data_IF_269777751380
#
_entry.id   IF_269777751380
#
_cell.length_a   1.000
_cell.length_b   1.000
_cell.length_c   1.000
_cell.angle_alpha   90.00
_cell.angle_beta   90.00
_cell.angle_gamma   90.00
#
_symmetry.space_group_name_H-M   'P 1'
#
loop_
_entity.id
_entity.type
_entity.pdbx_description
1 polymer ?
#
# COMPACT_ATOMS: atom_id res chain seq x y z
N UNK A 1 10.14 17.13 -6.03
CA UNK A 1 9.32 17.64 -7.11
C UNK A 1 7.65 17.70 -6.25
N UNK A 2 7.20 18.83 -7.42
CA UNK A 2 5.49 19.20 -7.50
C UNK A 2 4.72 17.35 -7.35
N UNK A 3 5.54 17.20 -8.07
CA UNK A 3 4.69 15.86 -8.35
C UNK A 3 4.97 14.95 -7.16
N UNK A 4 5.97 15.23 -6.47
CA UNK A 4 6.15 14.10 -5.20
C UNK A 4 4.92 14.57 -4.20
N UNK A 5 5.00 16.13 -3.92
CA UNK A 5 4.32 16.21 -3.21
C UNK A 5 2.71 16.47 -3.14
N UNK A 6 2.22 16.20 -4.53
CA UNK A 6 1.22 16.21 -4.90
C UNK A 6 0.39 14.40 -4.70
N UNK A 7 1.41 13.37 -5.00
CA UNK A 7 1.20 12.10 -4.67
C UNK A 7 1.68 11.72 -3.26
N UNK A 8 2.06 12.66 -2.55
CA UNK A 8 1.89 12.68 -0.88
C UNK A 8 0.66 12.55 -0.41
N UNK A 9 0.37 13.90 -1.19
CA UNK A 9 -1.32 14.38 -0.66
C UNK A 9 -2.48 13.53 -0.90
N UNK A 10 -2.45 12.67 -2.08
CA UNK A 10 -3.09 12.04 -2.00
C UNK A 10 -3.39 10.48 -1.69
N UNK A 11 -2.19 9.98 -1.42
CA UNK A 11 -1.65 8.82 -0.98
C UNK A 11 -1.84 9.13 0.79
N UNK A 12 -1.95 10.18 1.28
CA UNK A 12 -2.01 10.54 3.16
C UNK A 12 -3.41 10.14 3.31
N UNK A 13 -4.83 10.38 2.12
CA UNK A 13 -5.92 9.86 2.85
C UNK A 13 -6.11 8.22 2.43
N UNK A 14 -4.93 7.72 1.28
CA UNK A 14 -5.65 6.44 1.21
C UNK A 14 -4.93 5.86 2.24
N UNK A 15 -3.48 6.11 2.95
CA UNK A 15 -2.85 5.67 3.98
C UNK A 15 -4.04 5.67 5.11
N UNK A 16 -4.75 6.69 5.70
CA UNK A 16 -5.31 6.82 6.61
C UNK A 16 -6.89 5.61 6.42
N UNK A 17 -7.86 5.78 5.28
CA UNK A 17 -8.76 5.23 5.25
C UNK A 17 -8.62 4.22 4.95
N UNK A 18 -7.96 3.70 3.95
CA UNK A 18 -7.85 2.03 3.39
C UNK A 18 -6.32 1.51 4.28
N UNK A 19 -5.27 2.13 4.29
CA UNK A 19 -4.42 1.23 5.94
C UNK A 19 -4.87 0.66 7.08
N UNK A 20 -4.68 2.24 7.42
CA UNK A 20 -5.49 1.93 8.98
C UNK A 20 -7.12 1.58 9.33
N UNK A 21 -7.87 1.75 7.94
CA UNK A 21 -9.36 1.60 8.12
C UNK A 21 -9.47 0.08 8.08
N UNK A 22 -8.49 -0.97 7.19
CA UNK A 22 -8.40 -2.23 7.22
C UNK A 22 -7.71 -2.76 8.19
N UNK A 23 -7.28 -2.24 8.69
CA UNK A 23 -6.27 -2.89 10.32
C UNK A 23 -7.32 -2.49 11.15
N UNK A 24 -8.14 -1.20 11.42
CA UNK A 24 -9.06 -1.48 12.49
C UNK A 24 -10.02 -2.51 12.24
N UNK A 25 -10.51 -2.59 11.12
CA UNK A 25 -11.93 -3.95 11.17
C UNK A 25 -11.10 -5.21 10.91
N UNK A 26 -9.70 -5.10 10.24
CA UNK A 26 -8.96 -6.64 10.71
C UNK A 26 -8.82 -7.24 12.42
N UNK A 27 -8.75 -6.33 13.09
CA UNK A 27 -8.68 -6.47 14.89
C UNK A 27 -10.49 -6.60 15.32
N UNK A 28 -11.35 -5.76 14.28
CA UNK A 28 -12.19 -6.43 15.06
C UNK A 28 -13.04 -7.51 14.47
N UNK A 29 -12.48 -7.90 13.20
CA UNK A 29 -12.73 -9.76 12.85
C UNK A 29 -11.95 -10.75 13.24
N UNK A 30 -12.64 -11.34 13.45
CA UNK A 30 -12.06 -13.47 13.80
C UNK A 30 -11.63 -14.30 12.80
N UNK A 31 -10.84 -15.05 13.14
CA UNK A 31 -10.68 -16.11 12.18
C UNK A 31 -9.95 -15.78 10.95
N UNK A 32 -10.53 -16.21 9.79
CA UNK A 32 -9.74 -16.18 8.32
C UNK A 32 -9.68 -14.64 8.22
N UNK A 33 -11.21 -14.19 7.93
CA UNK A 33 -11.52 -12.71 7.76
C UNK A 33 -10.33 -11.77 8.32
N UNK A 34 -9.99 -12.55 9.54
CA UNK A 34 -8.63 -11.31 9.89
C UNK A 34 -7.76 -10.93 9.53
N UNK A 35 -7.01 -12.28 8.95
CA UNK A 35 -5.70 -12.48 8.09
C UNK A 35 -6.08 -11.43 6.91
N UNK A 36 -6.97 -11.66 6.49
CA UNK A 36 -7.22 -11.00 4.73
C UNK A 36 -7.53 -9.54 4.94
N UNK A 37 -7.89 -8.96 5.79
CA UNK A 37 -7.98 -7.79 6.32
C UNK A 37 -6.80 -7.29 6.40
N UNK A 38 -5.82 -8.24 7.08
CA UNK A 38 -4.35 -7.78 7.37
C UNK A 38 -3.54 -7.74 6.43
N UNK A 39 -3.85 -8.58 5.09
CA UNK A 39 -3.16 -8.69 3.75
C UNK A 39 -3.43 -7.14 3.55
N UNK A 40 -4.27 -6.95 3.39
CA UNK A 40 -5.18 -5.65 2.79
C UNK A 40 -4.89 -4.60 3.12
N UNK A 41 -4.47 -4.26 4.47
CA UNK A 41 -3.81 -3.46 5.18
C UNK A 41 -2.63 -3.24 4.53
N UNK A 42 -2.04 -4.59 5.01
CA UNK A 42 -0.17 -4.38 4.48
C UNK A 42 0.13 -4.09 2.91
N UNK A 43 -0.42 -4.25 2.24
CA UNK A 43 -0.88 -4.36 0.28
C UNK A 43 -1.17 -2.98 0.00
N UNK A 44 -1.98 -1.87 1.09
CA UNK A 44 -1.99 -0.43 1.12
C UNK A 44 -1.32 0.29 1.27
N UNK A 45 -0.52 -0.15 2.34
CA UNK A 45 0.51 0.38 3.40
C UNK A 45 1.72 0.67 2.09
N UNK A 46 2.16 -0.80 1.41
CA UNK A 46 3.31 -1.19 1.06
C UNK A 46 2.54 0.03 -0.57
N UNK A 47 1.96 0.03 -1.27
CA UNK A 47 1.44 0.79 -2.37
C UNK A 47 1.70 2.32 -1.78
N UNK A 48 1.43 3.12 -0.71
CA UNK A 48 1.42 4.31 -0.25
C UNK A 48 3.27 4.66 -0.45
N UNK A 49 3.55 3.80 0.31
CA UNK A 49 5.47 3.87 0.63
C UNK A 49 5.99 3.48 -0.83
N UNK A 50 5.79 2.57 -1.66
CA UNK A 50 6.41 2.44 -2.64
C UNK A 50 6.10 3.37 -3.97
N UNK A 51 4.89 3.96 -3.80
CA UNK A 51 3.72 5.05 -4.27
C UNK A 51 4.52 6.08 -4.55
N UNK A 52 5.10 6.31 -3.36
CA UNK A 52 5.36 7.69 -3.04
C UNK A 52 7.19 7.46 -2.84
N UNK A 53 7.86 6.74 -2.50
CA UNK A 53 9.34 6.45 -3.38
C UNK A 53 9.16 6.58 -4.85
N UNK A 54 8.50 5.95 -5.85
CA UNK A 54 8.30 6.32 -6.72
C UNK A 54 7.96 7.68 -7.66
N UNK A 55 7.11 8.46 -6.17
CA UNK A 55 7.07 9.88 -7.01
C UNK A 55 8.51 10.80 -7.12
N UNK A 56 9.08 10.65 -5.88
CA UNK A 56 9.85 11.05 -5.25
C UNK A 56 11.74 10.89 -5.89
N UNK A 57 11.66 9.24 -6.68
CA UNK A 57 12.84 9.26 -6.81
C UNK A 57 13.63 9.74 -8.34
N UNK A 58 14.58 9.94 -8.86
CA UNK A 58 14.88 10.62 -10.21
C UNK A 58 14.81 8.97 -11.31
N UNK A 59 14.76 9.24 -12.50
CA UNK A 59 14.69 8.09 -13.38
C UNK A 59 16.05 7.77 -13.44
N UNK A 60 16.09 6.70 -12.96
CA UNK A 60 17.62 5.34 -12.59
C UNK A 60 17.47 3.90 -12.04
N UNK A 61 18.33 3.59 -12.10
CA UNK A 61 17.98 2.21 -11.69
C UNK A 61 17.31 1.45 -10.28
N UNK A 62 17.45 2.57 -9.27
CA UNK A 62 17.05 2.21 -7.99
C UNK A 62 15.27 2.75 -8.35
N UNK A 63 14.68 3.11 -9.66
CA UNK A 63 13.22 2.96 -10.26
C UNK A 63 12.88 1.50 -9.99
N UNK A 64 13.89 0.57 -10.56
CA UNK A 64 13.33 -0.80 -11.34
C UNK A 64 13.35 -1.80 -9.47
N UNK A 65 13.63 -1.40 -8.61
CA UNK A 65 13.81 -1.93 -6.93
C UNK A 65 12.06 -1.44 -6.28
N UNK A 66 11.92 -0.11 -6.74
CA UNK A 66 10.64 0.42 -6.65
C UNK A 66 9.19 -0.33 -7.00
N UNK A 67 8.92 -0.63 -8.45
CA UNK A 67 8.70 -1.09 -9.57
C UNK A 67 8.02 -2.56 -9.23
N UNK A 68 9.23 -2.75 -8.74
CA UNK A 68 9.10 -4.38 -7.98
C UNK A 68 7.96 -4.19 -7.06
N UNK A 69 8.19 -3.29 -5.35
CA UNK A 69 7.90 -3.27 -4.23
C UNK A 69 6.51 -2.93 -4.26
N UNK A 70 6.31 -2.07 -5.99
CA UNK A 70 4.84 -1.53 -5.67
C UNK A 70 3.82 -2.97 -6.87
N UNK A 71 4.76 -3.58 -7.68
CA UNK A 71 4.30 -4.47 -8.40
C UNK A 71 3.42 -5.72 -6.98
N UNK A 72 4.77 -6.04 -5.61
CA UNK A 72 4.27 -6.70 -5.17
C UNK A 72 2.82 -6.22 -4.01
N UNK A 73 2.83 -4.89 -3.50
CA UNK A 73 1.71 -4.32 -3.25
C UNK A 73 0.80 -4.85 -3.78
N UNK A 74 0.51 -4.90 -4.66
CA UNK A 74 -0.96 -5.82 -5.85
C UNK A 74 -1.24 -7.19 -5.29
N UNK A 75 0.01 -8.11 -5.52
CA UNK A 75 -0.09 -9.23 -4.81
C UNK A 75 -0.76 -9.63 -3.31
N UNK A 76 0.12 -8.85 -2.64
CA UNK A 76 -0.63 -9.10 -1.33
C UNK A 76 -2.07 -8.42 -1.19
N UNK A 77 -2.36 -7.53 -1.81
CA UNK A 77 -3.89 -7.31 -1.85
C UNK A 77 -5.02 -8.09 -2.71
N UNK A 78 -4.07 -8.59 -3.58
CA UNK A 78 -5.00 -10.19 -4.53
C UNK A 78 -5.14 -11.31 -3.17
N UNK A 79 -4.00 -11.64 -2.33
CA UNK A 79 -4.17 -12.18 -1.45
C UNK A 79 -4.73 -12.21 -0.10
N UNK A 80 -5.33 -10.79 -0.10
CA UNK A 80 -6.09 -10.05 0.94
C UNK A 80 -7.71 -10.32 0.42
N UNK A 81 -8.10 -10.87 -1.24
CA UNK A 81 -9.25 -10.75 -1.34
C UNK A 81 -9.85 -12.30 -1.92
N UNK A 82 -8.23 -12.75 -2.29
CA UNK A 82 -8.82 -14.49 -2.02
C UNK A 82 -9.21 -15.67 -1.21
N UNK A 83 -8.57 -14.81 0.11
CA UNK A 83 -8.59 -15.40 1.28
C UNK A 83 -10.11 -15.62 1.72
#
# INVERSE_FOLDING_TARGET
>A
TLAGMLMGGLLLPVLIFLGFGFLYKGFQSSGVIRRNFFYLSAGSICFCVFGLLEGLIVPGVGVIFVRIGYLASFWFMYYGIKG
#
